data_IF_506102074219
#
_entry.id   IF_506102074219
#
_cell.length_a   1.000
_cell.length_b   1.000
_cell.length_c   1.000
_cell.angle_alpha   90.00
_cell.angle_beta   90.00
_cell.angle_gamma   90.00
#
_symmetry.space_group_name_H-M   'P 1'
#
loop_
_entity.id
_entity.type
_entity.pdbx_description
1 polymer ?
#
# COMPACT_ATOMS: atom_id res chain seq x y z
N UNK A 1 20.32 0.52 -4.10
CA UNK A 1 19.63 0.37 -4.93
C UNK A 1 20.49 0.26 -6.17
N UNK A 2 20.40 -0.49 -7.36
CA UNK A 2 21.58 -0.49 -8.35
C UNK A 2 21.68 0.03 -9.58
N UNK A 3 20.22 1.44 -9.84
CA UNK A 3 20.04 2.82 -10.47
C UNK A 3 19.58 3.60 -9.29
N UNK A 4 20.95 4.38 -8.69
CA UNK A 4 20.86 5.26 -7.89
C UNK A 4 20.26 6.29 -8.31
N UNK A 5 20.85 6.54 -9.40
CA UNK A 5 19.85 7.68 -10.49
C UNK A 5 18.21 7.93 -10.34
N UNK A 6 17.41 6.58 -10.18
CA UNK A 6 15.83 6.90 -10.04
C UNK A 6 15.44 6.33 -8.20
N UNK A 7 16.63 6.55 -7.60
CA UNK A 7 16.43 6.92 -6.11
C UNK A 7 15.02 8.09 -6.09
N UNK A 8 14.11 7.86 -5.32
CA UNK A 8 13.58 8.79 -4.29
C UNK A 8 14.29 9.11 -2.48
N UNK A 9 15.13 10.23 -3.08
CA UNK A 9 15.54 10.58 -1.40
C UNK A 9 14.74 10.99 -0.39
N UNK A 10 13.95 11.52 -0.93
CA UNK A 10 13.35 12.75 -0.23
C UNK A 10 11.85 11.53 0.41
N UNK A 11 11.87 11.63 1.80
CA UNK A 11 10.78 10.88 2.40
C UNK A 11 9.13 11.26 1.60
N UNK A 12 9.23 12.46 1.85
CA UNK A 12 7.98 13.74 1.49
C UNK A 12 7.32 13.43 -0.17
N UNK A 13 8.54 13.03 -0.84
CA UNK A 13 8.44 12.81 -2.23
C UNK A 13 7.79 10.86 -2.34
N UNK A 14 8.41 10.35 -1.53
CA UNK A 14 7.62 8.90 -1.32
C UNK A 14 5.98 9.11 -1.56
N UNK A 15 6.14 9.61 0.32
CA UNK A 15 4.37 10.04 0.38
C UNK A 15 3.58 10.35 -1.13
N UNK A 16 4.11 11.18 -1.61
CA UNK A 16 3.54 11.74 -2.62
C UNK A 16 3.52 10.75 -3.69
N UNK A 17 4.34 10.07 -3.86
CA UNK A 17 3.74 8.90 -4.81
C UNK A 17 3.03 7.69 -4.68
N UNK A 18 2.80 7.39 -2.97
CA UNK A 18 1.60 6.49 -2.50
C UNK A 18 0.35 7.06 -2.46
N UNK A 19 0.46 8.39 -2.29
CA UNK A 19 -1.09 9.37 -2.73
C UNK A 19 -1.68 8.75 -3.76
N UNK A 20 -0.76 8.84 -5.04
CA UNK A 20 -1.50 8.75 -6.46
C UNK A 20 -1.40 6.72 -6.97
N UNK A 21 -1.32 6.14 -5.80
CA UNK A 21 -1.09 5.03 -6.21
C UNK A 21 -2.85 5.06 -5.57
N UNK A 22 -3.64 3.88 -6.44
CA UNK A 22 -4.40 3.21 -6.16
C UNK A 22 -4.87 1.92 -5.29
N UNK A 23 -3.81 0.78 -5.54
CA UNK A 23 -3.54 -0.28 -5.10
C UNK A 23 -2.47 -0.62 -4.21
N UNK A 24 -2.58 -1.63 -3.58
CA UNK A 24 -1.78 -1.91 -2.51
C UNK A 24 -1.40 -3.46 -2.52
N UNK A 25 0.17 -3.52 -3.41
CA UNK A 25 0.09 -5.12 -3.82
C UNK A 25 0.77 -5.61 -1.96
N UNK A 26 -0.06 -6.12 -1.09
CA UNK A 26 0.36 -6.35 -0.37
C UNK A 26 1.04 -8.05 -0.35
N UNK A 27 2.50 -8.22 0.22
CA UNK A 27 2.70 -10.12 0.21
C UNK A 27 2.76 -10.58 1.63
N UNK A 28 2.51 -11.74 1.63
CA UNK A 28 2.13 -12.24 3.25
C UNK A 28 3.30 -13.58 3.16
N UNK A 29 3.41 -14.35 3.92
CA UNK A 29 4.31 -15.55 4.00
C UNK A 29 3.81 -16.63 3.84
N UNK A 30 3.75 -16.98 2.43
CA UNK A 30 3.22 -19.17 2.31
C UNK A 30 3.97 -20.00 2.65
N UNK A 31 4.31 -20.67 4.00
CA UNK A 31 5.95 -21.39 3.74
C UNK A 31 6.80 -21.66 2.76
N UNK A 32 7.19 -20.03 2.87
CA UNK A 32 8.46 -19.73 1.87
C UNK A 32 8.41 -18.89 0.70
N UNK A 33 6.59 -18.97 0.26
CA UNK A 33 6.48 -18.49 -1.13
C UNK A 33 5.66 -17.15 -0.24
N UNK A 34 6.04 -16.01 -0.95
CA UNK A 34 5.45 -14.56 -1.15
C UNK A 34 3.82 -15.29 -1.49
N UNK A 35 2.56 -14.97 -0.89
CA UNK A 35 0.96 -15.05 -1.36
C UNK A 35 0.96 -13.29 -1.42
N UNK A 36 1.09 -13.13 -2.87
CA UNK A 36 0.71 -11.44 -3.44
C UNK A 36 -0.62 -11.05 -4.12
N UNK A 37 -1.57 -10.44 -3.29
CA UNK A 37 -2.76 -9.51 -3.25
C UNK A 37 -2.74 -8.07 -3.70
N UNK A 38 -3.74 -7.45 -4.38
CA UNK A 38 -3.73 -6.34 -4.51
C UNK A 38 -5.44 -6.42 -3.33
N UNK A 39 -4.76 -5.07 -2.98
CA UNK A 39 -5.88 -4.03 -2.03
C UNK A 39 -6.14 -2.77 -1.78
N UNK A 40 -7.12 -2.11 -1.60
CA UNK A 40 -7.55 -0.75 -1.76
C UNK A 40 -6.77 -0.73 -0.26
N UNK A 41 -6.35 0.82 0.10
CA UNK A 41 -5.50 0.69 1.33
C UNK A 41 -5.99 2.60 1.63
N UNK A 42 -6.03 2.74 3.06
CA UNK A 42 -5.64 3.96 3.52
C UNK A 42 -4.33 3.98 4.26
N UNK A 43 -3.61 5.39 4.22
CA UNK A 43 -2.37 5.45 5.07
C UNK A 43 -2.51 7.04 6.03
N UNK A 44 -1.46 7.03 6.71
CA UNK A 44 -1.26 7.78 7.58
C UNK A 44 -0.54 7.87 8.06
N UNK A 45 0.52 9.43 8.28
CA UNK A 45 1.42 9.44 9.11
C UNK A 45 1.00 9.60 10.72
N UNK A 46 1.97 9.22 11.48
CA UNK A 46 1.77 9.19 13.14
C UNK A 46 3.09 9.03 13.44
N UNK A 47 3.95 10.33 14.31
CA UNK A 47 5.17 10.51 14.43
C UNK A 47 6.58 10.04 13.28
N UNK A 48 6.38 10.58 12.16
CA UNK A 48 7.30 10.25 11.53
C UNK A 48 6.85 8.91 10.40
N UNK A 49 6.51 7.75 11.42
CA UNK A 49 6.13 6.90 10.11
C UNK A 49 4.61 6.41 9.81
N UNK A 50 4.60 5.30 8.95
CA UNK A 50 3.67 4.99 7.72
C UNK A 50 2.87 3.89 8.56
N UNK A 51 2.08 4.28 8.23
CA UNK A 51 0.63 3.33 8.73
C UNK A 51 -0.53 3.47 7.64
N UNK A 52 -0.67 1.91 7.56
CA UNK A 52 -1.20 1.32 5.57
C UNK A 52 -2.54 0.90 6.78
N UNK A 53 -3.65 0.79 6.25
CA UNK A 53 -4.99 0.65 6.64
C UNK A 53 -5.47 -0.55 5.51
N UNK A 54 -5.75 -1.54 5.97
CA UNK A 54 -6.88 -2.14 4.73
C UNK A 54 -8.30 -2.76 5.67
N UNK A 55 -8.88 -3.58 5.00
CA UNK A 55 -9.75 -4.53 4.72
C UNK A 55 -10.43 -5.62 4.75
N UNK A 56 -10.91 -6.24 4.99
CA UNK A 56 -11.19 -7.67 4.39
C UNK A 56 -12.39 -8.59 5.52
N UNK A 57 -13.13 -9.56 4.87
CA UNK A 57 -13.77 -10.81 5.58
C UNK A 57 -13.13 -10.84 6.74
N UNK A 58 -13.94 -11.50 7.99
CA UNK A 58 -13.06 -11.75 9.13
C UNK A 58 -12.19 -12.93 8.99
N UNK A 59 -12.91 -13.67 8.04
CA UNK A 59 -12.26 -15.28 7.95
C UNK A 59 -11.46 -15.12 6.05
N UNK A 60 -10.45 -16.28 6.31
CA UNK A 60 -10.23 -16.80 4.96
C UNK A 60 -8.78 -16.47 5.38
N UNK A 61 -8.14 -16.95 3.92
CA UNK A 61 -6.50 -17.64 3.37
C UNK A 61 -5.40 -16.57 4.09
N UNK A 62 -5.46 -15.10 3.68
CA UNK A 62 -4.73 -14.26 3.93
C UNK A 62 -5.01 -13.93 5.31
N UNK A 63 -6.05 -14.26 6.17
CA UNK A 63 -6.32 -13.86 7.81
C UNK A 63 -5.46 -14.90 8.57
N UNK A 64 -5.64 -16.21 7.83
CA UNK A 64 -4.79 -17.48 8.56
C UNK A 64 -3.09 -17.07 8.42
N UNK A 65 -3.15 -16.62 7.38
CA UNK A 65 -1.43 -16.19 6.84
C UNK A 65 -0.80 -15.17 7.78
N UNK A 66 -1.72 -14.24 8.00
CA UNK A 66 -1.43 -12.58 9.15
C UNK A 66 -1.29 -13.21 10.24
N UNK A 67 -1.77 -14.22 10.88
CA UNK A 67 -2.09 -14.75 12.39
C UNK A 67 -0.99 -15.77 12.51
N UNK A 68 -0.50 -16.80 11.39
CA UNK A 68 0.62 -16.98 11.64
C UNK A 68 1.98 -16.02 11.30
N UNK A 69 2.51 -15.09 10.44
CA UNK A 69 3.25 -14.60 10.65
C UNK A 69 2.65 -12.98 10.35
N UNK A 70 3.10 -12.33 10.92
CA UNK A 70 2.37 -10.84 10.89
C UNK A 70 3.42 -10.06 10.08
N UNK A 71 4.69 -10.58 9.35
CA UNK A 71 5.39 -9.79 8.67
C UNK A 71 4.77 -9.79 7.34
N UNK A 72 4.75 -8.68 6.52
CA UNK A 72 4.80 -8.14 5.36
C UNK A 72 4.88 -7.38 4.26
N UNK A 73 5.61 -7.64 3.03
CA UNK A 73 6.19 -6.60 2.38
C UNK A 73 5.20 -5.94 1.55
N UNK A 74 5.21 -4.92 1.17
CA UNK A 74 4.09 -4.07 -0.13
C UNK A 74 5.14 -3.40 -1.05
N UNK A 75 4.09 -3.44 -2.09
CA UNK A 75 4.61 -2.47 -3.45
C UNK A 75 3.39 -1.83 -3.88
N UNK A 76 3.62 -0.80 -4.20
CA UNK A 76 2.70 -0.01 -5.09
C UNK A 76 3.65 1.02 -6.50
N UNK A 77 2.55 1.06 -7.02
CA UNK A 77 3.43 1.70 -8.59
C UNK A 77 2.12 2.49 -8.87
N UNK A 78 2.62 3.61 -10.04
CA UNK A 78 1.65 4.40 -10.64
C UNK A 78 2.47 4.86 -12.00
N UNK A 79 1.68 6.09 -12.72
CA UNK A 79 2.31 6.75 -13.62
C UNK A 79 3.10 5.84 -14.91
N UNK A 80 2.74 4.98 -15.20
CA UNK A 80 3.85 4.40 -16.05
C UNK A 80 3.03 4.84 -17.85
N UNK A 81 4.59 5.23 -18.27
CA UNK A 81 3.89 5.88 -19.48
C UNK A 81 5.08 4.90 -20.18
N UNK A 82 4.85 4.39 -21.75
CA UNK A 82 5.75 3.77 -22.60
C UNK A 82 6.10 4.81 -23.42
N UNK A 83 7.69 4.92 -23.66
CA UNK A 83 8.28 6.03 -24.87
C UNK A 83 8.82 5.01 -25.82
N UNK A 84 8.56 5.45 -26.82
CA UNK A 84 9.33 4.76 -27.72
C UNK A 84 10.33 5.75 -28.65
N UNK A 85 11.20 5.46 -28.73
CA UNK A 85 12.60 6.33 -29.31
C UNK A 85 12.45 5.26 -30.85
N UNK A 86 11.67 5.71 -31.77
CA UNK A 86 11.61 5.20 -33.04
C UNK A 86 13.32 5.28 -33.82
N UNK A 87 13.97 6.72 -33.96
CA UNK A 87 15.10 7.23 -34.35
C UNK A 87 16.45 6.13 -34.01
N UNK A 88 16.21 5.98 -32.53
CA UNK A 88 17.15 4.94 -31.38
C UNK A 88 17.08 3.77 -31.66
N UNK A 89 15.78 3.22 -31.72
CA UNK A 89 15.06 1.35 -32.24
C UNK A 89 15.65 0.98 -30.63
N UNK A 90 14.96 1.52 -29.56
CA UNK A 90 14.77 1.43 -28.38
C UNK A 90 13.26 2.12 -27.87
N UNK A 91 12.39 1.39 -26.74
CA UNK A 91 11.71 1.30 -26.18
C UNK A 91 11.85 1.55 -24.44
N UNK A 92 11.22 2.43 -23.68
CA UNK A 92 11.59 2.45 -21.54
C UNK A 92 10.27 2.49 -21.30
N UNK A 93 10.25 2.63 -20.00
CA UNK A 93 8.96 2.90 -19.39
C UNK A 93 9.11 4.05 -18.21
N UNK A 94 8.49 4.91 -18.22
CA UNK A 94 8.42 5.96 -16.61
C UNK A 94 7.50 5.33 -16.03
N UNK A 95 7.66 5.55 -14.67
CA UNK A 95 6.80 4.97 -13.77
C UNK A 95 7.21 6.00 -12.21
N UNK A 96 6.66 5.38 -11.36
CA UNK A 96 6.78 5.73 -9.86
C UNK A 96 6.41 4.49 -9.01
N UNK A 97 6.79 4.22 -7.89
CA UNK A 97 7.22 3.20 -7.38
C UNK A 97 7.58 3.14 -5.87
N UNK A 98 6.79 2.14 -5.15
CA UNK A 98 7.36 2.46 -3.81
C UNK A 98 7.25 0.79 -3.09
N UNK A 99 8.54 0.30 -2.48
CA UNK A 99 8.45 -1.13 -2.10
C UNK A 99 8.44 -0.44 -0.78
N UNK A 100 7.78 -1.33 0.59
CA UNK A 100 8.32 -1.32 2.09
C UNK A 100 7.87 -2.41 2.60
N UNK A 101 8.32 -2.72 3.70
CA UNK A 101 8.09 -4.13 4.46
C UNK A 101 7.41 -3.68 6.08
N UNK A 102 6.74 -4.50 6.59
CA UNK A 102 6.22 -4.26 8.46
C UNK A 102 5.78 -5.00 8.97
N UNK A 103 4.83 -4.53 9.84
CA UNK A 103 4.03 -5.53 10.64
C UNK A 103 2.40 -4.95 10.57
N UNK A 104 2.46 -6.03 10.46
CA UNK A 104 0.72 -6.45 10.77
C UNK A 104 0.23 -6.62 12.36
N UNK A 105 -1.06 -5.67 12.34
CA UNK A 105 -1.80 -5.79 13.76
C UNK A 105 -3.05 -5.91 13.30
N UNK A 106 -4.06 -6.45 13.34
CA UNK A 106 -5.22 -6.28 13.95
C UNK A 106 -5.72 -5.53 14.54
N UNK A 107 -7.09 -4.76 14.37
CA UNK A 107 -7.32 -3.39 15.11
C UNK A 107 -8.56 -4.00 15.93
N UNK A 108 -8.29 -3.40 17.11
CA UNK A 108 -10.10 -3.24 17.87
C UNK A 108 -10.96 -3.09 17.40
N UNK A 109 -12.26 -3.10 17.87
CA UNK A 109 -13.55 -2.53 17.08
C UNK A 109 -13.91 -1.33 17.21
N UNK A 110 -13.06 -0.56 18.38
CA UNK A 110 -13.00 0.42 18.69
C UNK A 110 -12.10 1.48 17.30
N UNK A 111 -10.88 0.73 17.09
CA UNK A 111 -10.27 1.33 16.26
C UNK A 111 -10.68 1.50 14.35
N UNK A 112 -11.73 0.44 14.06
CA UNK A 112 -12.50 0.02 12.65
C UNK A 112 -12.76 0.56 11.99
N UNK A 113 -13.52 1.95 12.91
CA UNK A 113 -14.44 2.99 12.21
C UNK A 113 -13.34 3.86 11.42
N UNK A 114 -12.32 4.37 12.04
CA UNK A 114 -11.46 5.80 11.90
C UNK A 114 -10.12 5.38 10.99
N UNK A 115 -9.94 3.65 10.94
CA UNK A 115 -8.96 3.28 10.09
C UNK A 115 -10.14 2.83 8.89
N UNK A 116 -11.23 2.98 8.73
CA UNK A 116 -11.82 2.47 7.74
C UNK A 116 -12.45 4.28 6.74
N UNK A 117 -12.53 5.14 7.81
CA UNK A 117 -12.41 6.42 7.00
C UNK A 117 -10.99 6.62 6.46
N UNK A 118 -9.89 6.56 6.78
CA UNK A 118 -8.90 6.51 5.74
C UNK A 118 -8.59 5.85 4.59
N UNK A 119 -9.22 4.30 4.96
CA UNK A 119 -9.37 4.02 3.45
C UNK A 119 -10.44 5.00 2.40
N UNK A 120 -11.44 5.13 3.10
CA UNK A 120 -12.64 5.69 2.23
C UNK A 120 -11.77 7.21 1.39
N UNK A 121 -11.21 7.88 2.46
CA UNK A 121 -10.23 9.35 2.39
C UNK A 121 -9.26 9.12 1.74
N UNK A 122 -8.61 8.07 1.19
CA UNK A 122 -7.57 7.64 0.25
C UNK A 122 -8.38 7.71 -1.43
N UNK A 123 -9.47 7.35 -1.44
CA UNK A 123 -10.44 7.14 -2.78
C UNK A 123 -11.03 8.84 -2.79
N UNK A 124 -11.09 10.01 -2.02
CA UNK A 124 -11.71 10.95 -2.42
C UNK A 124 -13.17 10.73 -1.98
N UNK A 125 -13.40 9.81 -1.22
CA UNK A 125 -15.09 9.55 -0.67
C UNK A 125 -15.25 10.66 0.62
N UNK A 126 -16.42 11.10 0.06
CA UNK A 126 -16.77 12.80 1.16
C UNK A 126 -16.49 12.11 2.54
N UNK A 127 -16.25 13.38 3.43
CA UNK A 127 -16.47 12.80 4.87
C UNK A 127 -17.25 12.93 5.47
N UNK A 128 -18.43 12.58 4.64
CA UNK A 128 -20.07 12.36 5.24
C UNK A 128 -20.52 10.75 4.98
N UNK A 129 -19.55 9.90 4.46
CA UNK A 129 -19.90 8.80 4.40
C UNK A 129 -20.35 8.00 5.25
N UNK A 130 -21.47 7.51 4.95
CA UNK A 130 -22.29 6.37 5.79
C UNK A 130 -21.68 5.21 6.29
N UNK A 131 -21.55 4.87 7.35
CA UNK A 131 -20.81 3.51 7.78
C UNK A 131 -21.71 2.60 8.59
N UNK A 132 -22.45 1.65 8.04
CA UNK A 132 -23.65 0.87 8.48
C UNK A 132 -22.97 0.33 9.56
N UNK A 133 -23.13 0.22 11.00
CA UNK A 133 -22.56 -0.66 11.94
C UNK A 133 -22.61 -2.30 11.87
N UNK A 134 -23.61 -2.81 11.70
CA UNK A 134 -23.54 -4.41 11.09
C UNK A 134 -22.79 -4.78 9.52
N UNK A 135 -22.12 -3.67 8.81
CA UNK A 135 -21.26 -3.99 7.95
C UNK A 135 -19.79 -4.11 8.90
N UNK A 136 -19.81 -2.90 9.82
CA UNK A 136 -18.39 -2.90 10.42
C UNK A 136 -18.01 -4.21 11.31
N UNK A 137 -19.24 -4.83 11.72
CA UNK A 137 -19.04 -5.85 12.79
C UNK A 137 -18.06 -7.12 11.85
N UNK A 138 -18.87 -7.02 10.81
CA UNK A 138 -18.74 -8.20 10.01
C UNK A 138 -17.66 -7.81 9.47
N UNK A 139 -16.41 -6.77 9.61
CA UNK A 139 -15.34 -6.82 8.71
C UNK A 139 -13.94 -6.68 9.21
N UNK A 140 -12.92 -7.16 9.06
CA UNK A 140 -11.45 -7.26 9.99
C UNK A 140 -10.88 -5.76 9.17
N UNK A 141 -10.52 -5.28 9.99
CA UNK A 141 -9.20 -4.29 9.73
C UNK A 141 -7.91 -4.33 10.41
N UNK A 142 -7.16 -4.25 9.91
CA UNK A 142 -5.51 -4.44 9.59
C UNK A 142 -4.64 -3.04 9.59
N UNK A 143 -3.26 -2.52 10.35
CA UNK A 143 -2.36 -1.77 9.78
C UNK A 143 -1.70 -2.75 9.48
N UNK A 144 -0.57 -2.10 8.48
CA UNK A 144 0.49 -2.47 8.79
C UNK A 144 1.73 -1.03 8.94
N UNK A 145 2.03 -1.66 10.00
CA UNK A 145 3.11 -0.23 10.66
C UNK A 145 4.17 -0.75 10.01
N UNK A 146 4.45 0.35 9.09
CA UNK A 146 5.98 0.21 8.32
C UNK A 146 6.87 0.41 8.61
N UNK A 147 7.71 -0.82 8.45
CA UNK A 147 9.30 -0.43 8.94
C UNK A 147 10.40 -0.07 8.44
N UNK A 148 10.37 -0.20 6.93
CA UNK A 148 11.09 0.30 6.09
C UNK A 148 10.77 0.65 4.73
N UNK A 149 10.98 1.53 3.78
CA UNK A 149 10.46 2.09 2.77
C UNK A 149 11.62 2.46 1.90
N UNK A 150 11.45 1.92 0.58
CA UNK A 150 11.89 2.65 -1.08
C UNK A 150 11.29 3.32 -1.79
N UNK A 151 11.45 4.60 -2.58
CA UNK A 151 10.81 4.81 -3.43
C UNK A 151 11.89 5.13 -4.69
N UNK A 152 11.20 4.47 -5.55
CA UNK A 152 12.00 4.70 -7.51
C UNK A 152 10.73 5.54 -8.52
N UNK A 153 11.82 5.97 -8.41
CA UNK A 153 11.37 7.11 -9.97
C UNK A 153 11.87 7.46 -11.53
N UNK A 154 11.72 6.56 -12.73
CA UNK A 154 11.62 6.83 -13.83
C UNK A 154 10.91 8.16 -13.94
N UNK A 155 11.86 9.50 -14.38
CA UNK A 155 10.79 10.59 -15.38
C UNK A 155 10.41 10.39 -16.92
N UNK A 156 9.46 11.19 -17.64
CA UNK A 156 9.45 10.76 -19.25
C UNK A 156 10.97 11.44 -19.80
N UNK A 157 11.21 11.11 -20.76
CA UNK A 157 12.19 11.92 -21.56
C UNK A 157 11.60 13.12 -22.29
#
# INVERSE_FOLDING_TARGET
MRQGNREITEFNEIIEVMKKCDVCRLALNDNGYPYILPLNFGMEMVDGKINLYFHSALEGYKVDLIKKDNRASFEMDCRHQLQYFEEKGYCTMAYESVIGRGRIRILSDEEKLDALKKIMSHYHMGKDAYFNPAAISRTLVYVLEVEKITGKRKKPK
#
